data_IF_538854848747
#
_entry.id   IF_538854848747
#
_cell.length_a   1.000
_cell.length_b   1.000
_cell.length_c   1.000
_cell.angle_alpha   90.00
_cell.angle_beta   90.00
_cell.angle_gamma   90.00
#
_symmetry.space_group_name_H-M   'P 1'
#
loop_
_entity.id
_entity.type
_entity.pdbx_description
1 polymer ?
#
# COMPACT_ATOMS: atom_id res chain seq x y z
N UNK A 1 5.55 -21.26 6.78
CA UNK A 1 4.66 -20.44 6.54
C UNK A 1 3.79 -20.38 7.90
N UNK A 2 3.56 -19.45 9.25
CA UNK A 2 3.03 -19.51 10.28
C UNK A 2 1.52 -18.35 9.80
N UNK A 3 0.11 -18.38 9.68
CA UNK A 3 -0.66 -17.51 9.41
C UNK A 3 -1.56 -17.16 10.90
N UNK A 4 -1.43 -15.74 11.06
CA UNK A 4 -2.08 -14.94 12.76
C UNK A 4 -3.51 -14.24 11.89
N UNK A 5 -4.49 -14.48 12.27
CA UNK A 5 -5.82 -13.66 12.23
C UNK A 5 -5.49 -12.70 13.32
N UNK A 6 -5.09 -11.32 12.90
CA UNK A 6 -4.69 -10.42 14.00
C UNK A 6 -4.56 -8.77 12.80
N UNK A 7 -4.84 -7.91 13.39
CA UNK A 7 -4.45 -6.49 12.99
C UNK A 7 -3.13 -6.09 13.96
N UNK A 8 -2.43 -5.34 13.02
CA UNK A 8 -1.11 -4.95 13.97
C UNK A 8 -1.24 -4.29 14.90
N UNK A 9 -2.49 -3.74 15.49
CA UNK A 9 -2.47 -3.13 16.54
C UNK A 9 -2.83 -3.79 17.93
N UNK A 10 -3.24 -4.94 17.45
CA UNK A 10 -3.59 -6.14 18.57
C UNK A 10 -2.35 -7.40 18.42
N UNK A 11 -1.35 -6.88 17.33
CA UNK A 11 -0.43 -8.46 17.01
C UNK A 11 0.77 -8.00 17.87
N UNK A 12 0.69 -9.02 19.50
CA UNK A 12 1.89 -9.28 20.01
C UNK A 12 2.80 -10.58 19.83
N UNK A 13 3.93 -9.88 19.27
CA UNK A 13 5.45 -10.57 19.36
C UNK A 13 6.01 -10.21 20.00
N UNK A 14 7.31 -10.77 20.67
CA UNK A 14 8.52 -10.90 21.11
C UNK A 14 9.57 -10.75 20.10
N UNK A 15 9.28 -10.51 18.73
CA UNK A 15 10.46 -10.42 17.58
C UNK A 15 9.60 -9.64 16.74
N UNK A 16 10.95 -8.75 16.32
CA UNK A 16 10.34 -8.01 15.10
C UNK A 16 10.63 -8.33 13.69
N UNK A 17 10.60 -7.84 12.81
CA UNK A 17 10.04 -8.37 11.75
C UNK A 17 11.98 -7.65 10.42
N UNK A 18 12.46 -8.44 9.96
CA UNK A 18 13.02 -7.55 8.78
C UNK A 18 12.40 -6.48 7.78
N UNK A 19 11.19 -7.57 7.25
CA UNK A 19 10.65 -6.94 6.43
C UNK A 19 9.15 -7.23 6.68
N UNK A 20 8.12 -6.12 6.10
CA UNK A 20 6.93 -6.36 6.45
C UNK A 20 6.44 -5.59 4.83
N UNK A 21 5.42 -6.44 4.41
CA UNK A 21 4.49 -6.19 2.99
C UNK A 21 3.15 -5.90 3.31
N UNK A 22 2.97 -4.43 3.11
CA UNK A 22 1.05 -4.09 3.34
C UNK A 22 1.03 -3.61 1.65
N UNK A 23 0.44 -5.40 1.22
CA UNK A 23 -0.06 -5.05 -0.06
C UNK A 23 -1.68 -4.80 -0.34
N UNK A 24 -2.17 -4.10 -1.32
CA UNK A 24 -3.46 -3.18 -0.84
C UNK A 24 -4.72 -3.79 0.80
N UNK A 25 -3.95 -2.96 1.33
CA UNK A 25 -4.58 -2.82 2.57
C UNK A 25 -4.68 -1.20 2.79
N UNK A 26 -3.82 -0.27 2.95
CA UNK A 26 -3.50 0.75 3.52
C UNK A 26 -5.03 1.12 3.37
N UNK A 27 -5.59 1.82 2.05
CA UNK A 27 -6.44 2.01 1.32
C UNK A 27 -8.15 1.36 2.13
N UNK A 28 -8.20 0.21 2.96
CA UNK A 28 -9.34 -0.70 3.34
C UNK A 28 -8.92 0.02 4.77
N UNK A 29 -8.25 0.64 5.30
CA UNK A 29 -8.28 0.61 7.00
C UNK A 29 -8.75 1.94 7.12
N UNK A 30 -9.52 2.19 8.63
CA UNK A 30 -9.74 3.13 9.18
C UNK A 30 -8.97 4.52 9.27
N UNK A 31 -8.06 4.50 10.12
CA UNK A 31 -6.67 5.14 10.66
C UNK A 31 -5.36 4.43 10.32
N UNK A 32 -5.25 5.31 8.80
CA UNK A 32 -4.17 4.84 8.15
C UNK A 32 -2.80 5.61 8.62
N UNK A 33 -2.48 6.37 9.69
CA UNK A 33 -1.74 6.85 10.35
C UNK A 33 -1.34 5.74 11.84
N UNK A 34 -2.01 5.09 12.69
CA UNK A 34 -2.36 4.66 13.54
C UNK A 34 -1.90 2.92 13.37
N UNK A 35 -2.30 2.72 12.01
CA UNK A 35 -2.28 1.60 11.28
C UNK A 35 -0.90 1.10 10.90
N UNK A 36 -0.15 2.38 10.18
CA UNK A 36 1.55 3.03 9.87
C UNK A 36 2.83 2.60 11.33
N UNK A 37 1.92 3.25 12.17
CA UNK A 37 2.54 3.52 13.15
C UNK A 37 3.05 2.36 14.04
N UNK A 38 1.97 1.34 14.19
CA UNK A 38 1.89 0.06 14.86
C UNK A 38 2.75 -1.27 13.57
N UNK A 39 2.86 -0.79 12.04
CA UNK A 39 3.66 -1.63 11.59
C UNK A 39 4.67 -1.48 11.72
N UNK A 40 5.16 -0.09 11.98
CA UNK A 40 6.39 0.71 12.33
C UNK A 40 7.05 -0.11 13.43
N UNK A 41 6.16 0.12 14.57
CA UNK A 41 6.72 -0.89 15.65
C UNK A 41 7.36 -1.91 15.72
N UNK A 42 6.57 -2.82 14.69
CA UNK A 42 7.07 -4.46 14.32
C UNK A 42 7.97 -4.43 13.53
N UNK A 43 8.46 -3.57 13.17
CA UNK A 43 9.53 -3.23 12.09
C UNK A 43 11.21 -3.46 12.95
N UNK A 44 11.91 -3.90 12.44
CA UNK A 44 13.55 -3.80 13.01
C UNK A 44 13.97 -2.43 12.81
N UNK A 45 15.12 -2.64 13.21
CA UNK A 45 16.34 -0.65 13.19
C UNK A 45 16.64 -1.32 11.57
N UNK A 46 16.85 -0.81 10.25
CA UNK A 46 17.28 -1.33 9.42
C UNK A 46 16.53 -2.43 8.64
N UNK A 47 15.07 -1.98 8.89
CA UNK A 47 14.10 -3.18 8.30
C UNK A 47 13.42 -2.27 6.96
N UNK A 48 12.79 -3.11 6.51
CA UNK A 48 12.36 -2.57 4.60
C UNK A 48 10.69 -2.53 5.10
N UNK A 49 9.99 -1.76 4.80
CA UNK A 49 8.58 -1.42 4.58
C UNK A 49 8.16 -1.45 3.21
N UNK A 50 7.16 -2.01 2.60
CA UNK A 50 6.48 -2.25 1.34
C UNK A 50 5.40 -1.86 1.61
N UNK A 51 4.70 -0.71 0.73
CA UNK A 51 3.67 0.04 0.80
C UNK A 51 3.09 -0.21 -0.66
N UNK A 52 2.33 -1.40 -0.99
CA UNK A 52 1.15 -1.56 -2.58
C UNK A 52 0.15 -1.01 -2.14
N UNK A 53 -0.43 0.60 -3.11
CA UNK A 53 -1.53 1.08 -3.38
C UNK A 53 -2.12 1.50 -4.23
N UNK A 54 -3.55 1.99 -3.90
CA UNK A 54 -3.80 3.05 -5.56
C UNK A 54 -3.68 4.49 -5.10
N UNK A 55 -2.95 5.06 -6.24
CA UNK A 55 -2.78 6.66 -6.07
C UNK A 55 -4.21 7.29 -5.75
N UNK A 56 -4.39 8.36 -4.92
CA UNK A 56 -5.48 9.54 -5.25
C UNK A 56 -5.46 10.64 -6.33
N UNK A 57 -5.56 10.08 -7.62
CA UNK A 57 -5.69 10.91 -8.69
C UNK A 57 -6.75 10.55 -9.44
N UNK A 58 -6.88 11.76 -10.42
CA UNK A 58 -8.60 11.29 -11.20
C UNK A 58 -8.30 10.36 -12.12
N UNK A 59 -6.90 9.57 -12.83
CA UNK A 59 -6.74 8.65 -13.45
C UNK A 59 -6.90 7.59 -13.13
N UNK A 60 -6.28 7.32 -11.64
CA UNK A 60 -6.88 5.86 -10.92
C UNK A 60 -8.39 6.02 -10.49
N UNK A 61 -9.36 6.79 -10.27
CA UNK A 61 -10.80 6.88 -10.23
C UNK A 61 -11.28 6.48 -11.51
N UNK A 62 -10.90 6.50 -12.48
CA UNK A 62 -11.34 6.07 -13.75
C UNK A 62 -11.12 4.58 -14.05
N UNK A 63 -9.88 4.17 -13.71
CA UNK A 63 -9.24 3.18 -14.01
C UNK A 63 -9.81 1.81 -12.87
N UNK A 64 -9.75 2.15 -11.97
CA UNK A 64 -10.43 1.46 -10.45
C UNK A 64 -11.31 1.24 -10.96
N UNK A 65 -11.74 2.17 -10.04
CA UNK A 65 -13.66 2.39 -9.73
C UNK A 65 -14.52 2.05 -11.51
N UNK A 66 -14.17 3.13 -12.42
CA UNK A 66 -14.77 2.98 -13.35
C UNK A 66 -14.79 1.96 -14.07
N UNK A 67 -13.34 2.04 -14.30
CA UNK A 67 -12.86 0.54 -15.39
C UNK A 67 -12.91 -0.49 -14.60
N UNK A 68 -12.63 -1.05 -13.61
CA UNK A 68 -12.58 -2.41 -12.93
C UNK A 68 -14.02 -2.59 -12.63
N UNK A 69 -14.86 -1.66 -11.79
CA UNK A 69 -15.84 -2.30 -11.23
C UNK A 69 -17.05 -2.59 -11.67
N UNK A 70 -17.36 -1.35 -12.76
CA UNK A 70 -18.44 -0.84 -13.65
C UNK A 70 -18.14 -1.68 -15.04
N UNK A 71 -17.33 -1.41 -16.07
CA UNK A 71 -16.82 -1.76 -17.34
C UNK A 71 -16.26 -3.27 -17.42
N UNK A 72 -15.58 -3.55 -16.60
CA UNK A 72 -14.60 -4.92 -16.81
C UNK A 72 -15.33 -5.77 -15.65
N UNK A 73 -15.90 -5.88 -14.68
CA UNK A 73 -16.84 -6.22 -13.39
C UNK A 73 -16.01 -7.18 -13.19
N UNK A 74 -14.18 -6.80 -12.84
CA UNK A 74 -13.53 -7.94 -12.03
C UNK A 74 -13.58 -7.46 -10.76
N UNK A 75 -14.36 -6.29 -10.01
CA UNK A 75 -14.55 -6.05 -8.68
C UNK A 75 -15.74 -6.16 -8.67
N UNK A 76 -16.54 -6.35 -7.28
CA UNK A 76 -17.56 -5.71 -6.86
C UNK A 76 -18.22 -4.57 -6.97
N UNK A 77 -19.26 -3.64 -7.22
CA UNK A 77 -19.51 -2.45 -7.52
C UNK A 77 -18.95 -2.16 -5.70
N UNK A 78 -18.39 -0.64 -5.78
CA UNK A 78 -17.93 -0.31 -4.29
C UNK A 78 -16.87 -1.30 -3.42
N UNK A 79 -16.04 -1.81 -3.98
CA UNK A 79 -14.96 -2.42 -3.72
C UNK A 79 -14.13 -1.37 -3.35
N UNK A 80 -13.72 0.16 -4.12
CA UNK A 80 -12.90 1.15 -3.64
C UNK A 80 -13.61 2.13 -3.81
N UNK A 81 -13.09 2.71 -2.79
CA UNK A 81 -13.77 4.46 -2.02
C UNK A 81 -12.55 5.36 -2.12
N UNK A 82 -12.96 6.17 -3.38
CA UNK A 82 -11.50 6.93 -4.16
C UNK A 82 -10.96 7.63 -3.05
N UNK A 83 -11.81 8.17 -1.86
CA UNK A 83 -11.63 8.85 -0.84
C UNK A 83 -10.53 8.42 0.34
N UNK A 84 -10.40 6.93 0.19
CA UNK A 84 -9.79 6.42 0.92
C UNK A 84 -8.05 5.94 0.20
N UNK A 85 -7.96 6.62 -1.31
CA UNK A 85 -6.79 6.52 -2.00
C UNK A 85 -5.80 7.27 -0.92
N UNK A 86 -4.69 6.80 -1.27
CA UNK A 86 -3.62 7.13 -0.35
C UNK A 86 -2.55 7.87 -1.62
N UNK A 87 -1.76 9.38 -1.62
CA UNK A 87 -1.07 9.65 -2.14
C UNK A 87 0.58 9.30 -1.79
N UNK A 88 1.46 9.14 -2.73
CA UNK A 88 2.68 8.49 -2.02
C UNK A 88 3.42 9.61 -1.21
N UNK A 89 2.92 10.80 -1.35
CA UNK A 89 3.28 11.93 -0.52
C UNK A 89 3.25 12.29 1.29
N UNK A 90 1.32 11.63 1.30
CA UNK A 90 1.00 11.80 2.45
C UNK A 90 1.53 10.66 3.17
N UNK A 91 1.95 9.24 2.75
CA UNK A 91 2.53 7.86 3.04
C UNK A 91 3.65 8.41 3.16
N UNK A 92 4.60 9.50 2.92
CA UNK A 92 6.19 9.91 2.79
C UNK A 92 6.09 10.94 4.19
N UNK A 93 5.33 11.67 4.66
CA UNK A 93 4.84 12.23 5.56
C UNK A 93 4.52 11.80 6.82
N UNK A 94 3.48 10.32 7.26
CA UNK A 94 3.06 9.85 7.58
C UNK A 94 4.27 8.96 8.18
N UNK A 95 5.14 7.87 7.28
CA UNK A 95 6.07 7.45 8.06
C UNK A 95 7.14 8.42 8.34
N UNK A 96 7.62 9.08 7.80
CA UNK A 96 8.75 10.16 7.97
C UNK A 96 8.66 10.38 9.73
N UNK A 97 7.44 10.44 10.31
CA UNK A 97 6.91 10.69 11.33
C UNK A 97 7.66 8.98 12.47
N UNK A 98 7.84 8.28 11.46
CA UNK A 98 8.00 6.76 12.39
C UNK A 98 9.35 6.51 11.93
N UNK A 99 10.00 7.56 12.11
CA UNK A 99 11.80 6.86 11.15
C UNK A 99 11.65 6.16 10.17
N UNK A 100 10.63 5.96 8.84
CA UNK A 100 10.85 5.52 7.91
C UNK A 100 11.30 6.23 7.09
N UNK A 101 11.77 6.33 5.69
CA UNK A 101 12.32 7.30 4.99
C UNK A 101 12.13 6.52 3.47
N UNK A 102 11.56 7.02 2.35
CA UNK A 102 10.93 6.53 0.69
C UNK A 102 12.49 6.14 0.61
N UNK A 103 13.01 5.13 0.06
CA UNK A 103 13.74 4.70 -1.05
C UNK A 103 13.59 4.74 -2.57
N UNK A 104 12.15 4.02 -2.68
CA UNK A 104 11.95 3.84 -4.03
C UNK A 104 10.80 3.79 -4.49
N UNK A 105 9.94 4.56 -5.13
CA UNK A 105 9.21 4.71 -5.85
C UNK A 105 8.77 4.10 -6.98
N UNK A 106 7.96 2.86 -7.39
CA UNK A 106 7.78 2.87 -8.64
C UNK A 106 6.27 2.61 -9.13
N UNK A 107 5.71 2.73 -10.24
CA UNK A 107 4.36 3.03 -10.41
C UNK A 107 4.33 0.69 -11.10
N UNK A 108 2.90 0.07 -11.39
CA UNK A 108 2.39 -0.64 -11.44
C UNK A 108 1.54 -1.17 -12.55
N UNK A 109 1.49 -1.36 -13.55
CA UNK A 109 0.46 -1.52 -14.33
C UNK A 109 0.37 -3.15 -15.05
N UNK A 110 -0.77 -3.68 -15.28
CA UNK A 110 -1.48 -5.07 -15.66
C UNK A 110 -1.28 -4.75 -17.47
N UNK A 111 -0.60 -5.66 -17.88
CA UNK A 111 -0.73 -5.70 -19.33
C UNK A 111 -1.80 -6.44 -19.55
N UNK A 112 -3.06 -6.40 -20.34
CA UNK A 112 -3.84 -7.22 -20.86
C UNK A 112 -3.91 -7.99 -21.72
N UNK A 113 -2.62 -8.00 -22.64
CA UNK A 113 -1.79 -8.90 -23.87
C UNK A 113 -1.15 -9.81 -23.43
N UNK A 114 -0.73 -9.66 -22.45
CA UNK A 114 0.65 -10.85 -21.88
C UNK A 114 -0.16 -11.05 -20.10
N UNK A 115 -1.16 -11.02 -19.82
CA UNK A 115 -1.70 -11.13 -18.63
C UNK A 115 -0.82 -11.04 -17.68
N UNK A 116 0.18 -10.09 -17.36
CA UNK A 116 1.33 -9.80 -16.40
C UNK A 116 1.44 -8.53 -15.86
N UNK A 117 2.14 -8.49 -14.76
CA UNK A 117 1.93 -6.98 -14.11
C UNK A 117 3.61 -6.33 -14.14
N UNK A 118 4.04 -5.43 -14.79
CA UNK A 118 5.11 -4.68 -15.03
C UNK A 118 5.46 -3.22 -14.17
N UNK A 119 6.37 -3.08 -13.44
CA UNK A 119 7.27 -2.20 -13.11
C UNK A 119 7.28 -1.05 -14.03
N UNK A 120 6.89 0.16 -13.48
CA UNK A 120 6.72 1.71 -14.46
C UNK A 120 7.57 2.82 -13.71
N UNK A 121 7.51 3.80 -14.62
CA UNK A 121 8.06 4.88 -13.63
C UNK A 121 6.41 5.76 -13.29
N UNK A 122 5.24 5.03 -14.05
CA UNK A 122 3.57 6.07 -13.93
C UNK A 122 3.42 5.20 -12.69
N UNK A 123 3.43 6.49 -11.60
CA UNK A 123 2.53 6.16 -10.25
C UNK A 123 1.30 6.32 -10.42
N UNK A 124 0.41 7.11 -11.34
CA UNK A 124 -0.56 7.71 -11.41
C UNK A 124 -1.55 6.96 -11.52
N UNK A 125 -1.83 5.60 -11.17
CA UNK A 125 -3.15 4.39 -10.79
C UNK A 125 -2.63 3.81 -9.86
N UNK A 126 -1.53 3.02 -9.55
CA UNK A 126 -1.13 2.43 -8.15
C UNK A 126 0.16 2.57 -8.54
N UNK A 127 0.59 2.16 -7.18
CA UNK A 127 2.37 2.03 -6.88
C UNK A 127 2.94 1.18 -6.15
N UNK A 128 3.93 0.91 -5.73
CA UNK A 128 4.64 0.53 -4.74
C UNK A 128 5.59 1.19 -4.32
N UNK A 129 6.15 1.22 -2.97
CA UNK A 129 6.92 2.21 -2.34
C UNK A 129 7.62 1.53 -1.32
N UNK A 130 9.05 1.47 -1.45
CA UNK A 130 9.87 1.25 -0.55
C UNK A 130 10.07 2.46 0.65
N UNK A 131 10.09 2.01 1.85
CA UNK A 131 10.66 2.11 3.00
C UNK A 131 11.94 1.77 3.46
N UNK A 132 13.17 2.32 4.14
CA UNK A 132 13.76 2.33 5.11
C UNK A 132 13.71 2.56 6.46
N UNK A 133 13.98 1.84 7.45
CA UNK A 133 13.60 2.15 9.17
C UNK A 133 15.12 2.50 9.00
N UNK A 134 15.22 3.71 10.05
CA UNK A 134 16.50 4.46 10.76
C UNK A 134 16.62 3.94 12.07
#
# INVERSE_FOLDING_TARGET
IKYFCSSPEKFKVNKKFDVILNMEIVEHVEDIQFFLKCCSKLLKKNGIMFIATINKTLKSYVFAIIGAEYVLRWLPIGTHEWEKFVKPEDLKNILKSNNLFLNKLDGMHFNLIKDEWNISKDTSVNYIAEFLKN
#
